data_IF_782219817906
#
_entry.id   IF_782219817906
#
_cell.length_a   1.000
_cell.length_b   1.000
_cell.length_c   1.000
_cell.angle_alpha   90.00
_cell.angle_beta   90.00
_cell.angle_gamma   90.00
#
_symmetry.space_group_name_H-M   'P 1'
#
loop_
_entity.id
_entity.type
_entity.pdbx_description
1 polymer ?
#
# COMPACT_ATOMS: atom_id res chain seq x y z
N UNK A 1 -0.87 -13.81 15.79
CA UNK A 1 -1.85 -12.61 15.20
C UNK A 1 -2.50 -12.98 14.34
N UNK A 2 -3.67 -13.03 14.57
CA UNK A 2 -5.02 -13.26 13.22
C UNK A 2 -4.22 -13.15 11.74
N UNK A 3 -4.80 -13.44 10.65
CA UNK A 3 -4.71 -13.12 9.07
C UNK A 3 -6.28 -12.90 8.71
N UNK A 4 -7.01 -11.97 8.45
CA UNK A 4 -8.02 -11.32 7.80
C UNK A 4 -8.00 -11.30 6.42
N UNK A 5 -9.01 -11.90 5.63
CA UNK A 5 -9.00 -11.52 3.95
C UNK A 5 -10.03 -11.23 3.57
N UNK A 6 -10.56 -10.69 2.39
CA UNK A 6 -11.70 -10.21 2.26
C UNK A 6 -12.34 -11.13 0.77
N UNK A 7 -13.21 -11.86 1.70
CA UNK A 7 -13.81 -13.24 0.28
C UNK A 7 -14.68 -12.40 -0.46
N UNK A 8 -14.53 -12.24 -1.74
CA UNK A 8 -15.69 -12.00 -2.77
C UNK A 8 -16.18 -12.97 -3.62
N UNK A 9 -17.22 -12.92 -3.73
CA UNK A 9 -17.78 -14.23 -4.91
C UNK A 9 -18.70 -14.06 -5.81
N UNK A 10 -19.07 -14.70 -6.68
CA UNK A 10 -20.34 -14.29 -7.35
C UNK A 10 -21.65 -14.12 -6.64
N UNK A 11 -22.86 -13.68 -7.20
CA UNK A 11 -23.90 -13.19 -6.26
C UNK A 11 -24.51 -14.53 -6.04
N UNK A 12 -24.55 -15.31 -7.12
CA UNK A 12 -25.02 -17.24 -6.66
C UNK A 12 -24.65 -17.85 -5.68
N UNK A 13 -23.07 -17.73 -5.51
CA UNK A 13 -22.69 -18.14 -4.30
C UNK A 13 -22.35 -17.62 -3.12
N UNK A 14 -22.69 -16.12 -3.23
CA UNK A 14 -22.99 -15.63 -2.30
C UNK A 14 -24.25 -16.06 -1.06
N UNK A 15 -25.20 -16.55 -2.07
CA UNK A 15 -26.47 -16.46 -1.41
C UNK A 15 -26.21 -18.17 -0.97
N UNK A 16 -25.29 -19.23 -1.22
CA UNK A 16 -25.25 -20.41 -0.93
C UNK A 16 -24.43 -20.16 0.49
N UNK A 17 -23.60 -19.26 0.30
CA UNK A 17 -22.63 -19.44 1.20
C UNK A 17 -23.75 -18.46 2.17
N UNK A 18 -24.25 -18.11 2.52
CA UNK A 18 -25.87 -17.32 3.46
C UNK A 18 -26.04 -18.30 4.32
N UNK A 19 -26.83 -19.25 3.08
CA UNK A 19 -27.24 -20.35 3.42
C UNK A 19 -26.96 -21.25 4.38
N UNK A 20 -25.73 -21.48 4.08
CA UNK A 20 -24.89 -22.05 4.86
C UNK A 20 -24.53 -22.04 6.50
N UNK A 21 -24.11 -20.75 6.41
CA UNK A 21 -23.28 -19.39 7.72
C UNK A 21 -24.73 -19.48 8.46
N UNK A 22 -26.21 -19.73 8.36
CA UNK A 22 -27.40 -19.22 8.96
C UNK A 22 -27.88 -20.62 9.44
N UNK A 23 -27.73 -21.92 8.86
CA UNK A 23 -28.04 -22.95 9.09
C UNK A 23 -26.93 -23.56 10.09
N UNK A 24 -27.76 -23.45 11.52
CA UNK A 24 -26.92 -23.45 12.77
C UNK A 24 -26.90 -25.26 13.14
N UNK A 25 -27.66 -25.99 12.38
CA UNK A 25 -28.05 -27.30 12.39
C UNK A 25 -26.47 -28.26 11.87
N UNK A 26 -25.65 -27.71 11.22
CA UNK A 26 -24.40 -27.73 10.11
C UNK A 26 -23.29 -27.95 11.28
N UNK A 27 -22.30 -28.85 11.02
CA UNK A 27 -20.94 -28.64 11.91
C UNK A 27 -20.44 -27.76 10.75
N UNK A 28 -19.36 -27.27 11.29
CA UNK A 28 -18.02 -26.71 10.60
C UNK A 28 -18.02 -27.80 9.35
N UNK A 29 -17.62 -28.74 9.83
CA UNK A 29 -16.80 -29.82 9.03
C UNK A 29 -17.74 -30.48 7.89
N UNK A 30 -19.19 -30.30 8.15
CA UNK A 30 -20.13 -30.22 6.93
C UNK A 30 -20.15 -29.52 6.02
N UNK A 31 -19.49 -28.11 6.47
CA UNK A 31 -20.05 -27.02 5.66
C UNK A 31 -18.71 -26.83 4.63
N UNK A 32 -18.93 -27.80 3.36
CA UNK A 32 -17.99 -28.13 2.45
C UNK A 32 -17.53 -26.80 1.90
N UNK A 33 -16.54 -25.50 2.05
CA UNK A 33 -16.21 -24.58 1.66
C UNK A 33 -14.84 -24.50 2.03
N UNK A 34 -14.01 -24.86 0.74
CA UNK A 34 -12.66 -24.52 0.90
C UNK A 34 -11.72 -23.42 -0.09
N UNK A 35 -10.65 -23.39 0.36
CA UNK A 35 -9.75 -22.56 -0.61
C UNK A 35 -8.39 -22.89 -0.86
N UNK A 36 -7.84 -23.36 -1.49
CA UNK A 36 -6.75 -23.69 -1.96
C UNK A 36 -5.71 -23.20 -3.24
N UNK A 37 -4.95 -22.60 -2.55
CA UNK A 37 -4.20 -21.81 -3.51
C UNK A 37 -2.75 -22.62 -3.99
N UNK A 38 -2.72 -22.24 -5.75
CA UNK A 38 -1.24 -22.79 -6.52
C UNK A 38 0.19 -22.25 -5.28
N UNK A 39 0.93 -23.07 -5.85
CA UNK A 39 2.24 -23.00 -5.28
C UNK A 39 2.52 -20.92 -5.79
N UNK A 40 1.77 -20.51 -6.66
CA UNK A 40 1.95 -18.98 -6.95
C UNK A 40 1.92 -18.06 -5.86
N UNK A 41 0.89 -18.63 -4.49
CA UNK A 41 0.19 -17.94 -3.71
C UNK A 41 -0.81 -16.82 -3.81
N UNK A 42 -1.12 -17.04 -5.52
CA UNK A 42 -1.88 -15.74 -6.31
C UNK A 42 -2.89 -16.18 -6.74
N UNK A 43 -3.03 -17.94 -7.10
CA UNK A 43 -4.03 -18.80 -8.68
C UNK A 43 -4.47 -19.40 -7.51
N UNK A 44 -5.82 -19.89 -7.58
CA UNK A 44 -6.57 -20.66 -6.26
C UNK A 44 -7.87 -21.31 -7.10
N UNK A 45 -8.33 -22.10 -6.49
CA UNK A 45 -9.54 -22.78 -6.21
C UNK A 45 -10.62 -22.57 -5.54
N UNK A 46 -11.42 -21.85 -5.09
CA UNK A 46 -12.65 -22.59 -4.38
C UNK A 46 -13.58 -23.24 -4.57
N UNK A 47 -13.90 -23.93 -3.43
CA UNK A 47 -14.78 -25.13 -3.63
C UNK A 47 -15.96 -24.34 -2.57
N UNK A 48 -17.02 -24.95 -3.31
CA UNK A 48 -18.42 -24.71 -2.26
C UNK A 48 -19.23 -26.35 -2.70
N UNK A 49 -19.55 -26.95 -2.10
CA UNK A 49 -19.84 -28.18 -1.71
C UNK A 49 -19.84 -28.63 -3.21
N UNK A 50 -20.29 -29.38 -4.38
CA UNK A 50 -19.65 -30.13 -5.36
C UNK A 50 -18.80 -28.87 -6.42
N UNK A 51 -19.33 -27.83 -6.78
CA UNK A 51 -18.69 -27.00 -7.31
C UNK A 51 -17.27 -26.16 -7.20
N UNK A 52 -16.74 -26.34 -8.07
CA UNK A 52 -15.29 -25.36 -8.04
C UNK A 52 -15.37 -24.11 -9.47
N UNK A 53 -14.75 -22.74 -8.58
CA UNK A 53 -14.22 -21.68 -8.93
C UNK A 53 -12.83 -21.09 -9.19
N UNK A 54 -12.69 -20.70 -10.32
CA UNK A 54 -11.52 -20.03 -10.34
C UNK A 54 -11.51 -18.91 -9.02
N UNK A 55 -10.26 -18.94 -8.33
CA UNK A 55 -10.07 -17.76 -7.33
C UNK A 55 -8.54 -17.24 -7.61
N UNK A 56 -8.72 -15.82 -7.06
CA UNK A 56 -7.14 -14.96 -7.33
C UNK A 56 -6.69 -14.10 -6.09
N UNK A 57 -5.77 -14.12 -5.00
CA UNK A 57 -5.68 -13.18 -4.29
C UNK A 57 -5.09 -11.89 -4.96
N UNK A 58 -5.57 -10.85 -4.57
CA UNK A 58 -5.73 -9.71 -5.18
C UNK A 58 -5.10 -8.08 -3.84
N UNK A 59 -4.37 -7.20 -4.04
CA UNK A 59 -4.09 -6.75 -3.42
C UNK A 59 -4.88 -5.71 -3.35
N UNK A 60 -5.66 -5.23 -2.29
CA UNK A 60 -6.65 -4.16 -2.05
C UNK A 60 -5.26 -2.54 -1.94
N UNK A 61 -6.33 -1.88 -2.60
CA UNK A 61 -4.78 -0.23 -2.85
C UNK A 61 -5.24 0.36 -1.67
N UNK A 62 -6.76 0.16 -0.78
CA UNK A 62 -7.11 0.46 1.04
C UNK A 62 -6.61 -0.45 1.89
N UNK A 63 -6.28 0.09 2.79
CA UNK A 63 -5.85 -0.95 4.35
C UNK A 63 -7.25 -0.65 4.80
N UNK A 64 -8.16 -2.01 5.22
CA UNK A 64 -9.54 -2.05 6.04
C UNK A 64 -9.01 -2.71 7.25
N UNK A 65 -9.44 -1.73 8.30
CA UNK A 65 -9.31 -2.49 9.66
C UNK A 65 -10.34 -3.22 10.12
N UNK A 66 -10.53 -3.96 10.38
CA UNK A 66 -11.59 -5.12 11.23
C UNK A 66 -11.48 -4.58 12.88
N UNK A 67 -12.86 -4.56 13.44
CA UNK A 67 -13.07 -4.24 14.63
C UNK A 67 -13.89 -5.22 15.30
N UNK A 68 -13.74 -5.66 16.74
CA UNK A 68 -14.60 -5.99 17.50
C UNK A 68 -15.35 -5.10 18.68
N UNK A 69 -16.68 -5.15 18.64
CA UNK A 69 -17.23 -4.39 20.23
C UNK A 69 -18.30 -5.48 20.81
N UNK A 70 -18.63 -5.08 22.22
CA UNK A 70 -19.75 -5.81 22.82
C UNK A 70 -20.98 -4.70 22.63
N UNK A 71 -20.79 -3.69 22.79
CA UNK A 71 -21.80 -3.03 22.72
C UNK A 71 -21.67 -1.73 21.93
N UNK A 72 -21.19 -2.03 20.81
CA UNK A 72 -20.97 -0.76 19.75
C UNK A 72 -20.72 0.89 19.82
N UNK A 73 -19.91 0.78 20.88
CA UNK A 73 -19.42 2.11 21.16
C UNK A 73 -17.69 1.59 21.47
N UNK A 74 -17.30 1.06 22.29
CA UNK A 74 -16.20 0.22 22.27
C UNK A 74 -15.45 -0.20 21.12
N UNK A 75 -14.71 0.29 20.38
CA UNK A 75 -14.27 -0.33 18.97
C UNK A 75 -13.32 -1.37 19.49
N UNK A 76 -12.67 -2.33 19.44
CA UNK A 76 -11.21 -2.94 19.66
C UNK A 76 -10.73 -3.41 18.04
N UNK A 77 -9.76 -3.03 17.46
CA UNK A 77 -8.79 -3.24 16.00
C UNK A 77 -8.76 -4.76 16.59
N UNK A 78 -8.58 -6.20 15.96
CA UNK A 78 -8.65 -6.92 15.66
C UNK A 78 -7.31 -7.48 14.41
N UNK A 79 -7.62 -6.87 13.39
CA UNK A 79 -6.97 -7.02 11.73
C UNK A 79 -6.87 -5.78 11.11
N UNK A 80 -5.32 -5.50 10.67
CA UNK A 80 -5.54 -5.27 9.07
C UNK A 80 -5.54 -5.79 7.88
N UNK A 81 -6.33 -5.21 6.99
CA UNK A 81 -6.63 -6.58 5.51
C UNK A 81 -6.59 -5.57 4.86
N UNK A 82 -5.64 -6.07 3.95
CA UNK A 82 -4.60 -5.39 2.52
C UNK A 82 -5.26 -6.28 1.39
N UNK A 83 -5.81 -7.69 1.61
CA UNK A 83 -5.99 -8.51 0.58
C UNK A 83 -7.49 -8.81 0.43
N UNK A 84 -7.78 -9.47 -0.70
CA UNK A 84 -8.55 -9.91 -0.75
C UNK A 84 -8.72 -11.16 -1.98
N UNK A 85 -9.48 -12.50 -1.51
CA UNK A 85 -9.65 -13.54 -2.38
C UNK A 85 -10.89 -13.24 -3.55
N UNK A 86 -10.77 -13.13 -4.80
CA UNK A 86 -11.89 -13.07 -5.30
C UNK A 86 -12.34 -14.18 -6.75
N UNK A 87 -13.08 -15.04 -6.12
CA UNK A 87 -13.90 -16.07 -6.62
C UNK A 87 -14.38 -15.35 -7.88
N UNK A 88 -14.32 -16.11 -9.09
CA UNK A 88 -14.77 -16.02 -10.06
C UNK A 88 -15.45 -16.75 -11.50
N UNK A 89 -16.84 -16.74 -11.89
CA UNK A 89 -17.34 -17.54 -13.25
C UNK A 89 -16.14 -17.90 -13.78
N UNK A 90 -16.16 -19.05 -14.67
CA UNK A 90 -15.60 -18.97 -15.92
C UNK A 90 -15.41 -18.37 -16.90
N UNK A 91 -16.61 -17.06 -17.18
CA UNK A 91 -16.79 -16.18 -18.08
C UNK A 91 -15.95 -15.01 -17.86
N UNK A 92 -15.01 -15.15 -16.91
CA UNK A 92 -14.48 -13.96 -15.95
C UNK A 92 -13.40 -14.19 -16.18
N UNK A 93 -12.67 -13.11 -16.95
CA UNK A 93 -11.49 -13.17 -17.50
C UNK A 93 -10.08 -12.98 -16.06
N UNK A 94 -8.95 -13.36 -16.23
CA UNK A 94 -8.05 -13.76 -15.05
C UNK A 94 -7.88 -12.07 -15.23
N UNK A 95 -7.73 -11.53 -13.68
CA UNK A 95 -7.29 -9.93 -13.54
C UNK A 95 -5.70 -10.24 -13.89
N UNK A 96 -5.17 -8.96 -14.48
CA UNK A 96 -4.19 -8.21 -15.46
C UNK A 96 -2.83 -8.38 -14.29
N UNK A 97 -3.46 -7.51 -13.24
CA UNK A 97 -2.75 -7.33 -12.39
C UNK A 97 -3.41 -7.59 -11.16
N UNK A 98 -1.93 -7.73 -10.32
CA UNK A 98 -2.08 -8.41 -8.76
C UNK A 98 -2.74 -7.23 -7.98
N UNK A 99 -2.59 -5.87 -8.00
CA UNK A 99 -3.45 -5.35 -7.52
C UNK A 99 -4.96 -4.77 -8.20
N UNK A 100 -5.57 -4.31 -6.93
CA UNK A 100 -7.11 -4.58 -7.40
C UNK A 100 -7.28 -3.09 -7.38
N UNK A 101 -8.43 -2.78 -8.72
CA UNK A 101 -8.21 -1.32 -9.17
C UNK A 101 -9.07 -0.56 -8.02
N UNK A 102 -9.81 -0.88 -7.31
CA UNK A 102 -10.94 -0.26 -6.86
C UNK A 102 -10.90 -0.28 -5.07
N UNK A 103 -11.03 -0.16 -3.83
CA UNK A 103 -11.38 0.35 -2.69
C UNK A 103 -13.11 -0.90 -2.83
N UNK A 104 -13.25 -1.21 -1.25
CA UNK A 104 -14.23 -1.81 -0.86
C UNK A 104 -15.81 -0.83 -0.92
N UNK A 105 -15.49 0.31 -0.60
CA UNK A 105 -16.57 1.24 -0.52
C UNK A 105 -17.04 2.12 -2.09
N UNK A 106 -18.36 2.26 -2.16
CA UNK A 106 -18.36 2.77 -3.26
C UNK A 106 -17.54 4.10 -3.82
N UNK A 107 -17.47 5.07 -2.76
CA UNK A 107 -16.63 6.21 -2.97
C UNK A 107 -15.63 5.68 -3.61
N UNK A 108 -14.90 4.84 -2.85
CA UNK A 108 -13.08 4.47 -3.25
C UNK A 108 -13.24 3.74 -4.76
N UNK A 109 -14.24 3.91 -5.84
CA UNK A 109 -14.19 2.99 -7.04
C UNK A 109 -12.84 3.87 -7.70
N UNK A 110 -11.98 3.26 -8.24
CA UNK A 110 -10.88 3.22 -8.96
C UNK A 110 -9.73 4.69 -7.59
N UNK A 111 -9.21 4.08 -6.83
CA UNK A 111 -8.89 4.82 -5.39
C UNK A 111 -7.81 5.61 -6.00
N UNK A 112 -6.74 4.71 -6.22
CA UNK A 112 -5.67 4.57 -6.91
C UNK A 112 -5.36 6.25 -8.02
N UNK A 113 -6.45 6.21 -9.04
CA UNK A 113 -6.65 7.00 -10.39
C UNK A 113 -7.04 8.21 -9.72
N UNK A 114 -8.21 8.34 -8.53
CA UNK A 114 -8.96 8.99 -8.22
C UNK A 114 -8.90 10.04 -7.15
N UNK A 115 -8.29 9.31 -6.19
CA UNK A 115 -8.32 9.62 -4.77
C UNK A 115 -6.94 9.94 -4.14
N UNK A 116 -6.02 8.60 -4.53
CA UNK A 116 -4.36 8.72 -3.77
C UNK A 116 -3.73 9.96 -4.49
N UNK A 117 -2.90 10.71 -4.33
CA UNK A 117 -2.14 11.71 -4.48
C UNK A 117 -1.21 11.05 -5.29
N UNK A 118 -0.79 11.18 -6.42
CA UNK A 118 -0.15 10.80 -7.44
C UNK A 118 1.23 11.04 -6.94
N UNK A 119 2.58 10.33 -6.74
CA UNK A 119 3.94 10.32 -6.31
C UNK A 119 4.41 11.03 -7.28
N UNK A 120 5.07 12.74 -7.36
CA UNK A 120 5.58 13.23 -8.12
C UNK A 120 6.89 12.69 -9.28
N UNK A 121 6.74 12.62 -10.70
CA UNK A 121 7.59 12.25 -11.41
C UNK A 121 8.85 12.69 -11.20
N UNK A 122 9.60 11.75 -10.65
CA UNK A 122 11.10 12.53 -10.06
C UNK A 122 12.16 11.38 -10.92
N UNK A 123 12.97 12.46 -11.78
CA UNK A 123 13.65 11.82 -12.94
C UNK A 123 15.08 10.93 -12.14
N UNK A 124 14.88 9.37 -12.71
CA UNK A 124 15.49 8.43 -12.16
C UNK A 124 16.92 8.88 -11.73
N UNK A 125 17.90 9.28 -12.51
CA UNK A 125 19.08 9.48 -12.71
C UNK A 125 19.45 10.50 -11.43
N UNK A 126 18.64 11.79 -11.01
CA UNK A 126 18.71 12.84 -9.51
C UNK A 126 18.25 11.67 -8.65
N UNK A 127 17.70 10.66 -8.69
CA UNK A 127 17.28 9.91 -7.33
C UNK A 127 18.20 8.96 -7.22
N UNK A 128 19.10 8.33 -8.30
CA UNK A 128 20.18 7.81 -7.97
C UNK A 128 22.00 8.29 -7.37
N UNK A 129 21.91 9.41 -7.87
CA UNK A 129 22.78 10.36 -7.71
C UNK A 129 22.16 10.86 -6.21
N UNK A 130 21.19 11.51 -5.80
CA UNK A 130 20.85 11.32 -4.29
C UNK A 130 21.10 10.15 -3.71
N UNK A 131 20.39 9.26 -3.87
CA UNK A 131 20.70 7.75 -3.28
C UNK A 131 22.08 7.82 -2.71
N UNK A 132 23.54 7.30 -4.13
CA UNK A 132 25.07 7.15 -3.69
C UNK A 132 25.34 8.31 -2.81
N UNK A 133 25.26 9.71 -2.75
CA UNK A 133 25.62 10.58 -1.41
C UNK A 133 25.21 10.79 -0.57
N UNK A 134 23.66 10.07 -0.33
CA UNK A 134 23.82 9.89 1.27
C UNK A 134 24.00 8.74 1.73
N UNK A 135 24.34 7.24 0.66
CA UNK A 135 25.08 6.24 1.07
C UNK A 135 26.62 6.39 1.58
N UNK A 136 26.87 7.78 0.60
CA UNK A 136 28.56 8.18 0.94
C UNK A 136 28.52 9.06 2.58
N UNK A 137 27.62 9.51 2.55
CA UNK A 137 27.71 10.75 3.76
C UNK A 137 27.23 9.27 4.85
N UNK A 138 26.54 8.36 4.87
CA UNK A 138 26.22 7.70 6.14
C UNK A 138 27.43 6.81 6.42
N UNK A 139 28.39 6.31 5.26
CA UNK A 139 29.29 5.67 5.25
C UNK A 139 30.49 6.66 6.09
N UNK A 140 30.62 7.78 5.90
CA UNK A 140 31.74 8.66 6.12
C UNK A 140 31.17 9.20 7.75
N UNK A 141 30.30 9.18 7.89
CA UNK A 141 29.94 9.58 9.54
C UNK A 141 30.24 8.21 10.16
N UNK A 142 30.17 7.36 10.07
CA UNK A 142 30.23 6.23 10.37
C UNK A 142 31.50 5.49 10.81
N UNK A 143 32.61 6.06 9.83
CA UNK A 143 34.03 6.11 9.88
C UNK A 143 34.50 7.31 10.55
N UNK A 144 33.68 8.04 10.30
CA UNK A 144 33.62 9.67 11.79
C UNK A 144 33.85 8.92 13.12
N UNK A 145 32.85 8.11 13.62
CA UNK A 145 32.59 7.97 14.86
C UNK A 145 33.79 6.58 15.47
N UNK A 146 33.89 5.78 14.35
CA UNK A 146 35.04 4.81 14.59
C UNK A 146 36.53 5.32 14.49
N UNK A 147 36.80 6.39 13.77
CA UNK A 147 38.22 7.40 13.86
C UNK A 147 37.90 7.69 15.47
N UNK A 148 37.01 8.62 15.92
CA UNK A 148 37.18 8.94 17.25
C UNK A 148 36.69 8.20 18.49
N UNK A 149 36.32 6.86 18.05
CA UNK A 149 36.32 5.90 19.24
C UNK A 149 38.00 5.06 19.44
N UNK A 150 38.44 4.99 17.69
CA UNK A 150 39.54 4.83 17.93
C UNK A 150 40.85 5.43 18.53
N UNK A 151 40.54 7.02 18.22
CA UNK A 151 41.46 7.95 19.30
C UNK A 151 41.11 8.17 20.50
N UNK A 152 39.77 8.11 20.98
CA UNK A 152 40.10 8.28 22.34
C UNK A 152 40.02 6.54 23.06
N UNK A 153 40.40 5.89 22.88
CA UNK A 153 40.99 4.08 22.98
C UNK A 153 42.41 4.17 23.51
N UNK A 154 43.25 5.33 22.39
CA UNK A 154 45.05 5.57 22.74
C UNK A 154 44.92 6.65 23.42
N UNK A 155 44.45 7.17 24.08
CA UNK A 155 45.00 8.37 24.95
C UNK A 155 44.94 8.45 26.24
N UNK A 156 45.06 7.15 27.00
CA UNK A 156 45.30 7.16 28.18
C UNK A 156 47.14 6.52 28.56
N UNK A 157 47.89 7.57 27.58
CA UNK A 157 48.95 7.18 28.29
C UNK A 157 50.11 8.04 27.34
N UNK A 158 49.98 9.53 27.62
CA UNK A 158 51.25 10.43 28.12
C UNK A 158 50.69 11.44 28.39
N UNK A 159 51.17 12.40 29.80
CA UNK A 159 51.08 13.43 30.01
C UNK A 159 52.03 14.86 29.58
N UNK A 160 51.28 15.85 29.65
CA UNK A 160 51.70 17.02 29.82
C UNK A 160 52.26 18.20 28.69
N UNK A 161 52.17 19.49 28.57
CA UNK A 161 52.97 20.40 28.07
C UNK A 161 52.55 21.39 26.85
N UNK A 162 51.75 22.50 27.50
CA UNK A 162 52.14 23.60 26.89
C UNK A 162 50.49 24.25 26.26
N UNK A 163 49.88 25.60 26.89
CA UNK A 163 49.38 25.93 25.95
C UNK A 163 49.87 26.89 24.76
N UNK A 164 49.24 26.86 23.65
CA UNK A 164 48.83 28.66 23.12
C UNK A 164 47.59 29.01 22.49
N UNK A 165 46.87 29.46 22.99
CA UNK A 165 45.95 30.01 22.55
C UNK A 165 45.73 30.60 20.95
N UNK A 166 44.75 30.50 19.88
CA UNK A 166 44.37 31.27 19.26
C UNK A 166 42.98 31.03 18.75
N UNK A 167 42.58 32.22 18.57
CA UNK A 167 40.92 33.10 18.39
C UNK A 167 40.69 32.48 17.07
N UNK A 168 39.25 32.04 16.71
CA UNK A 168 38.86 31.52 15.14
C UNK A 168 37.70 33.04 14.62
N UNK A 169 38.53 33.20 13.64
CA UNK A 169 37.91 34.34 12.85
C UNK A 169 36.64 33.55 12.30
N UNK A 170 35.79 34.28 12.26
CA UNK A 170 34.40 33.61 11.32
C UNK A 170 34.41 34.06 10.00
N UNK A 171 34.25 32.54 9.15
CA UNK A 171 33.27 32.47 7.93
C UNK A 171 32.25 33.17 7.39
N UNK A 172 32.15 33.88 6.39
CA UNK A 172 31.40 34.56 5.61
C UNK A 172 30.36 33.96 5.16
N UNK A 173 29.26 33.60 5.20
CA UNK A 173 27.96 33.23 4.54
C UNK A 173 27.59 34.10 3.47
N UNK A 174 27.64 33.74 1.99
CA UNK A 174 26.56 34.53 1.23
C UNK A 174 24.98 33.92 1.40
N UNK A 175 24.19 35.08 1.03
CA UNK A 175 22.85 34.98 1.85
C UNK A 175 21.95 34.36 0.28
N UNK A 176 20.80 34.01 0.84
CA UNK A 176 19.62 33.48 -0.21
C UNK A 176 19.40 34.53 -0.79
N UNK A 177 19.67 34.42 -2.61
CA UNK A 177 18.49 34.88 -3.78
C UNK A 177 17.05 34.47 -3.67
N UNK A 178 16.16 35.26 -3.27
CA UNK A 178 14.71 34.85 -3.35
C UNK A 178 14.26 34.87 -5.10
N UNK A 179 13.62 34.40 -5.65
CA UNK A 179 13.03 35.00 -6.91
C UNK A 179 11.47 34.40 -7.06
N UNK A 180 10.95 34.79 -6.79
CA UNK A 180 9.44 34.34 -7.18
C UNK A 180 9.13 34.54 -8.31
N UNK A 181 8.67 33.81 -9.34
CA UNK A 181 8.02 33.47 -10.49
C UNK A 181 7.14 32.87 -10.49
N UNK A 182 5.54 33.53 -10.31
CA UNK A 182 4.55 32.40 -11.38
C UNK A 182 4.94 32.83 -12.51
N UNK A 183 4.37 31.65 -13.73
CA UNK A 183 3.51 31.55 -14.48
C UNK A 183 2.23 30.72 -14.78
N UNK A 184 1.58 31.21 -14.63
CA UNK A 184 0.38 31.04 -15.63
C UNK A 184 -0.03 29.97 -16.16
N UNK A 185 -1.42 29.23 -16.75
CA UNK A 185 -2.35 28.63 -16.94
C UNK A 185 -2.06 27.97 -17.95
N UNK A 186 -2.26 26.75 -18.29
CA UNK A 186 -2.35 25.95 -19.29
C UNK A 186 -4.40 25.12 -19.01
N UNK A 187 -4.89 25.55 -19.47
CA UNK A 187 -5.87 25.20 -19.95
C UNK A 187 -5.84 23.98 -21.34
N UNK A 188 -6.46 22.39 -20.65
CA UNK A 188 -6.11 21.85 -21.79
C UNK A 188 -7.50 20.95 -22.05
N UNK A 189 -8.66 21.12 -22.61
CA UNK A 189 -9.80 20.63 -23.16
C UNK A 189 -10.72 19.41 -22.82
N UNK A 190 -11.61 19.64 -22.39
CA UNK A 190 -12.78 19.20 -22.35
C UNK A 190 -12.91 18.51 -23.58
N UNK A 191 -12.95 17.19 -24.23
CA UNK A 191 -13.79 16.55 -24.60
C UNK A 191 -14.69 15.85 -24.71
N UNK A 192 -15.63 16.06 -25.00
CA UNK A 192 -16.94 16.20 -24.43
C UNK A 192 -17.91 14.88 -24.81
N UNK A 193 -18.70 14.33 -23.57
CA UNK A 193 -19.26 12.51 -23.49
C UNK A 193 -20.30 12.97 -25.38
N UNK A 194 -20.62 11.65 -25.26
CA UNK A 194 -21.55 11.36 -26.38
C UNK A 194 -22.86 10.35 -26.12
N UNK A 195 -23.33 10.50 -24.71
CA UNK A 195 -24.52 9.72 -24.55
C UNK A 195 -25.76 9.89 -25.34
N UNK A 196 -25.33 8.29 -25.87
CA UNK A 196 -26.99 8.68 -27.08
C UNK A 196 -27.67 7.85 -26.07
N UNK A 197 -29.02 9.02 -26.39
CA UNK A 197 -30.21 8.44 -25.80
C UNK A 197 -30.96 7.12 -26.40
N UNK A 198 -31.81 6.72 -25.10
CA UNK A 198 -32.74 5.74 -26.13
C UNK A 198 -33.77 6.45 -26.05
N UNK A 199 -34.45 6.31 -27.31
CA UNK A 199 -35.54 6.88 -27.34
C UNK A 199 -36.18 5.32 -26.95
N UNK A 200 -37.76 5.68 -26.01
CA UNK A 200 -39.07 4.91 -25.97
C UNK A 200 -39.97 4.65 -26.99
N UNK A 201 -40.37 3.79 -27.32
CA UNK A 201 -41.76 4.03 -28.01
C UNK A 201 -42.65 3.24 -27.32
N UNK A 202 -43.45 3.11 -26.58
CA UNK A 202 -44.84 2.71 -26.56
C UNK A 202 -45.43 2.19 -28.02
N UNK A 203 -45.89 0.97 -28.32
CA UNK A 203 -47.27 0.50 -28.53
C UNK A 203 -47.31 -0.89 -28.51
#
# INVERSE_FOLDING_TARGET
>A
MEEQFILRVPPVVAERIERLLNDSSSSSEDKNLDVVFSEDGRTGTFVIGEDRFSASLLDLPTVVESYKTYDDNVLIKTADIGQMIMVREEEDGVPEAVEYRHGLTPPMRDARRRRFRREPDLNPEVVRRVEKDLQNIMADELRVEMVEAEEYGDQHARNVGKKVASTPAKPDVPEAGTVGGEPDGSDYDESDDSIATVSGSEA
#
